data_IF_191606450453
#
_entry.id   IF_191606450453
#
_cell.length_a   1.000
_cell.length_b   1.000
_cell.length_c   1.000
_cell.angle_alpha   90.00
_cell.angle_beta   90.00
_cell.angle_gamma   90.00
#
_symmetry.space_group_name_H-M   'P 1'
#
loop_
_entity.id
_entity.type
_entity.pdbx_description
1 polymer ?
#
# COMPACT_ATOMS: atom_id res chain seq x y z
N UNK A 1 42.32 18.40 33.19
CA UNK A 1 42.34 16.88 33.34
C UNK A 1 40.87 17.09 32.20
N UNK A 2 41.01 16.96 30.89
CA UNK A 2 40.01 16.42 29.84
C UNK A 2 39.13 15.44 30.28
N UNK A 3 37.73 15.54 30.43
CA UNK A 3 36.57 14.76 30.29
C UNK A 3 36.03 14.57 28.96
N UNK A 4 35.76 13.04 29.24
CA UNK A 4 35.12 12.88 27.50
C UNK A 4 33.95 13.35 27.05
N UNK A 5 34.04 13.81 25.84
CA UNK A 5 32.56 13.95 25.11
C UNK A 5 32.40 13.01 23.67
N UNK A 6 31.15 12.18 23.70
CA UNK A 6 30.69 11.09 22.66
C UNK A 6 31.01 11.94 20.96
N UNK A 7 31.62 11.63 20.05
CA UNK A 7 30.94 11.86 18.92
C UNK A 7 29.52 11.09 18.63
N UNK A 8 28.50 12.62 18.88
CA UNK A 8 27.09 12.00 18.71
C UNK A 8 26.83 12.02 16.75
N UNK A 9 26.89 10.73 16.43
CA UNK A 9 26.52 10.73 14.96
C UNK A 9 24.96 10.85 15.18
N UNK A 10 24.51 12.05 13.97
CA UNK A 10 23.18 12.85 13.45
C UNK A 10 22.30 11.43 12.85
N UNK A 11 21.77 10.80 13.62
CA UNK A 11 20.87 9.91 13.20
C UNK A 11 19.95 10.88 12.37
N UNK A 12 19.83 10.44 10.97
CA UNK A 12 19.04 11.40 10.25
C UNK A 12 17.80 10.64 10.20
N UNK A 13 17.10 10.68 10.83
CA UNK A 13 15.74 10.50 10.87
C UNK A 13 14.39 10.94 9.59
N UNK A 14 15.37 10.43 8.30
CA UNK A 14 14.34 10.48 6.80
C UNK A 14 13.57 10.14 7.29
N UNK A 15 12.61 11.47 7.60
CA UNK A 15 10.71 10.99 7.41
C UNK A 15 10.60 10.65 5.67
N UNK A 16 11.15 9.78 5.17
CA UNK A 16 10.21 9.17 3.97
C UNK A 16 9.32 9.43 3.68
N UNK A 17 8.47 11.14 3.02
CA UNK A 17 7.66 11.14 2.39
C UNK A 17 7.18 10.16 1.59
N UNK A 18 6.34 9.21 1.83
CA UNK A 18 5.57 8.07 1.54
C UNK A 18 4.95 8.86 0.08
N UNK A 19 5.25 8.48 -1.24
CA UNK A 19 4.84 8.97 -1.87
C UNK A 19 3.26 8.42 -2.29
N UNK A 20 2.51 9.38 -2.50
CA UNK A 20 1.20 8.81 -2.51
C UNK A 20 0.46 7.69 -3.69
N UNK A 21 2.30 7.72 -4.82
CA UNK A 21 1.68 6.45 -5.47
C UNK A 21 3.05 5.73 -6.06
N UNK A 22 2.96 4.25 -6.21
CA UNK A 22 3.83 3.67 -6.09
C UNK A 22 4.30 3.08 -7.62
N UNK A 23 5.19 2.59 -8.39
CA UNK A 23 5.41 2.37 -9.20
C UNK A 23 4.96 0.51 -9.49
N UNK A 24 4.52 0.26 -11.10
CA UNK A 24 4.20 -1.33 -10.83
C UNK A 24 5.29 -2.57 -10.42
N UNK A 25 6.72 -1.42 -11.09
CA UNK A 25 7.89 -2.81 -10.66
C UNK A 25 8.28 -2.60 -9.01
N UNK A 26 8.18 -1.66 -8.56
CA UNK A 26 8.04 -1.84 -7.18
C UNK A 26 6.70 -2.82 -6.52
N UNK A 27 5.71 -2.36 -6.96
CA UNK A 27 4.42 -3.27 -6.77
C UNK A 27 4.97 -4.96 -6.82
N UNK A 28 5.57 -5.16 -7.84
CA UNK A 28 5.19 -6.76 -8.61
C UNK A 28 6.32 -6.89 -7.38
N UNK A 29 7.49 -6.31 -6.95
CA UNK A 29 8.44 -6.71 -6.44
C UNK A 29 7.95 -6.98 -4.64
N UNK A 30 7.14 -5.63 -4.29
CA UNK A 30 6.97 -6.07 -2.91
C UNK A 30 5.69 -6.85 -2.42
N UNK A 31 4.76 -7.13 -3.33
CA UNK A 31 3.89 -7.95 -3.90
C UNK A 31 4.67 -9.90 -4.36
N UNK A 32 5.51 -9.99 -4.49
CA UNK A 32 5.93 -10.64 -4.83
C UNK A 32 5.23 -11.60 -5.94
N UNK A 33 4.61 -10.88 -6.90
CA UNK A 33 4.46 -11.53 -8.02
C UNK A 33 4.95 -10.82 -9.44
N UNK A 34 4.72 -11.61 -10.19
CA UNK A 34 5.47 -11.63 -11.81
C UNK A 34 4.51 -10.44 -12.30
N UNK A 35 5.10 -9.63 -13.61
CA UNK A 35 5.05 -9.04 -14.22
C UNK A 35 3.42 -9.22 -15.04
N UNK A 36 3.04 -10.54 -15.43
CA UNK A 36 2.17 -10.92 -16.31
C UNK A 36 1.20 -10.81 -15.12
N UNK A 37 1.06 -11.40 -14.41
CA UNK A 37 -0.15 -11.49 -13.22
C UNK A 37 -0.66 -10.35 -12.70
N UNK A 38 0.58 -9.38 -12.32
CA UNK A 38 0.66 -7.79 -12.00
C UNK A 38 -0.62 -7.26 -12.83
N UNK A 39 -0.03 -7.31 -14.17
CA UNK A 39 -0.76 -6.73 -15.50
C UNK A 39 -2.65 -7.29 -16.18
N UNK A 40 -2.43 -8.47 -15.20
CA UNK A 40 -3.75 -9.36 -15.79
C UNK A 40 -4.19 -8.51 -14.34
N UNK A 41 -3.90 -8.55 -13.24
CA UNK A 41 -4.81 -8.00 -12.27
C UNK A 41 -5.39 -6.74 -12.65
N UNK A 42 -4.41 -5.90 -12.75
CA UNK A 42 -4.77 -4.56 -12.96
C UNK A 42 -5.93 -4.36 -15.00
N UNK A 43 -6.01 -4.91 -15.78
CA UNK A 43 -7.30 -5.73 -16.53
C UNK A 43 -8.49 -6.03 -15.70
N UNK A 44 -8.51 -6.42 -14.58
CA UNK A 44 -9.46 -6.96 -14.08
C UNK A 44 -10.34 -5.91 -13.76
N UNK A 45 -9.48 -4.57 -13.35
CA UNK A 45 -9.79 -3.37 -13.22
C UNK A 45 -9.90 -2.97 -11.36
N UNK A 46 -9.17 -4.17 -10.64
CA UNK A 46 -8.94 -4.17 -9.17
C UNK A 46 -8.72 -3.04 -8.57
N UNK A 47 -7.53 -2.39 -8.95
CA UNK A 47 -7.08 -1.53 -8.24
C UNK A 47 -7.15 -0.22 -9.50
N UNK A 48 -7.14 1.38 -8.86
CA UNK A 48 -6.91 2.46 -10.18
C UNK A 48 -5.44 2.16 -10.15
N UNK A 49 -5.08 3.02 -11.48
CA UNK A 49 -4.00 3.31 -12.54
C UNK A 49 -3.90 4.57 -12.43
N UNK A 50 -2.73 5.36 -12.24
CA UNK A 50 -2.48 6.84 -12.63
C UNK A 50 -1.17 6.75 -13.59
N UNK A 51 -1.12 7.19 -14.44
CA UNK A 51 -0.11 7.46 -15.42
C UNK A 51 0.99 8.96 -14.55
N UNK A 52 1.82 8.94 -14.19
CA UNK A 52 2.77 9.51 -13.55
C UNK A 52 3.11 10.42 -14.27
N UNK A 53 3.87 11.96 -13.86
CA UNK A 53 4.30 12.87 -15.05
C UNK A 53 6.09 12.26 -16.25
N UNK A 54 6.58 10.63 -15.89
CA UNK A 54 7.13 10.69 -16.60
C UNK A 54 6.86 9.18 -17.06
N UNK A 55 5.62 9.36 -17.56
CA UNK A 55 4.97 8.36 -18.10
C UNK A 55 5.17 6.16 -17.52
N UNK A 56 5.15 6.66 -16.25
CA UNK A 56 5.51 5.64 -15.78
C UNK A 56 4.13 5.06 -14.85
N UNK A 57 3.97 3.98 -15.29
CA UNK A 57 2.23 3.07 -14.62
C UNK A 57 2.71 2.97 -13.34
N UNK A 58 1.68 4.01 -12.18
CA UNK A 58 2.02 4.10 -10.69
C UNK A 58 0.17 3.19 -10.41
N UNK A 59 0.24 2.70 -8.95
CA UNK A 59 -0.89 2.84 -8.25
C UNK A 59 -1.02 3.66 -6.85
N UNK A 60 -2.18 3.76 -6.37
CA UNK A 60 -2.25 4.71 -5.11
C UNK A 60 -1.36 4.11 -3.92
N UNK A 61 -0.52 4.28 -3.22
CA UNK A 61 0.00 3.62 -1.85
C UNK A 61 -0.71 3.01 -1.04
N UNK A 62 -2.08 3.50 -0.98
CA UNK A 62 -3.07 2.74 0.23
C UNK A 62 -3.84 1.91 -0.55
N UNK A 63 -3.57 1.68 -1.71
CA UNK A 63 -3.53 -0.20 -2.17
C UNK A 63 -2.85 -1.29 -2.30
N UNK A 64 -1.29 -0.98 -1.30
CA UNK A 64 -0.39 -1.75 -1.66
C UNK A 64 -1.06 -2.76 -0.09
N UNK A 65 -1.19 -2.40 0.69
CA UNK A 65 -1.43 -3.20 1.79
C UNK A 65 -2.84 -4.10 1.11
N UNK A 66 -3.52 -4.04 0.93
CA UNK A 66 -4.54 -4.80 0.17
C UNK A 66 -3.93 -6.11 -0.99
N UNK A 67 -3.43 -5.48 -1.88
CA UNK A 67 -2.29 -6.20 -2.43
C UNK A 67 -1.48 -7.43 -2.03
N UNK A 68 -1.00 -6.90 -1.02
CA UNK A 68 0.58 -7.48 -0.22
C UNK A 68 -0.39 -9.14 0.74
N UNK A 69 -1.51 -8.20 0.96
CA UNK A 69 -2.56 -8.82 2.05
C UNK A 69 -3.04 -10.38 0.85
N UNK A 70 -3.57 -9.78 -0.12
CA UNK A 70 -4.45 -10.80 -1.29
C UNK A 70 -3.28 -11.89 -1.99
N UNK A 71 -1.86 -11.41 -2.24
CA UNK A 71 -0.66 -11.49 -2.55
C UNK A 71 -0.29 -13.33 -1.62
N UNK A 72 -0.37 -12.78 -0.01
CA UNK A 72 -0.12 -13.82 0.90
C UNK A 72 -1.13 -14.42 0.58
N UNK A 73 -2.59 -14.49 0.75
CA UNK A 73 -3.44 -15.32 0.79
C UNK A 73 -3.33 -15.90 -0.26
N UNK A 74 -3.11 -15.67 -1.39
CA UNK A 74 -3.15 -16.76 -2.93
C UNK A 74 -2.20 -17.76 -2.82
N UNK A 75 -1.34 -17.63 -1.84
CA UNK A 75 0.40 -17.88 -1.60
C UNK A 75 -0.31 -19.36 -0.78
N UNK A 76 -1.05 -18.90 0.75
CA UNK A 76 -1.37 -19.85 1.38
C UNK A 76 -2.46 -20.87 1.24
N UNK A 77 -3.36 -20.74 0.09
CA UNK A 77 -4.34 -21.25 0.07
C UNK A 77 -4.21 -22.00 -1.76
N UNK A 78 -3.20 -21.38 -2.39
CA UNK A 78 -3.39 -22.17 -3.83
C UNK A 78 -3.98 -20.94 -4.66
N UNK A 79 -4.20 -20.06 -4.52
CA UNK A 79 -5.50 -19.87 -5.23
C UNK A 79 -4.96 -19.13 -6.41
N UNK A 80 -5.83 -19.31 -7.40
CA UNK A 80 -6.23 -18.53 -9.22
C UNK A 80 -5.87 -17.21 -9.03
N UNK A 81 -5.33 -16.50 -9.66
CA UNK A 81 -5.05 -14.88 -10.06
C UNK A 81 -6.58 -14.19 -10.01
N UNK A 82 -7.79 -14.83 -10.49
CA UNK A 82 -8.77 -14.58 -10.75
C UNK A 82 -9.67 -14.56 -9.38
N UNK A 83 -9.68 -15.47 -8.32
CA UNK A 83 -9.81 -14.95 -6.70
C UNK A 83 -9.10 -14.13 -5.96
N UNK A 84 -7.58 -14.12 -6.43
CA UNK A 84 -7.09 -12.63 -5.88
C UNK A 84 -7.92 -11.50 -6.36
N UNK A 85 -8.30 -11.22 -7.36
CA UNK A 85 -8.35 -9.89 -7.77
C UNK A 85 -9.76 -9.81 -7.20
N UNK A 86 -10.83 -11.03 -6.65
CA UNK A 86 -11.85 -10.63 -6.14
C UNK A 86 -11.68 -10.40 -4.25
N UNK A 87 -10.47 -10.94 -4.13
CA UNK A 87 -9.65 -10.59 -2.30
C UNK A 87 -9.34 -9.22 -2.60
N UNK A 88 -8.49 -8.54 -3.54
CA UNK A 88 -8.20 -7.48 -3.19
C UNK A 88 -8.84 -6.26 -3.94
N UNK A 89 -10.05 -6.33 -4.18
CA UNK A 89 -11.48 -5.56 -4.30
C UNK A 89 -12.48 -5.38 -3.34
N UNK A 90 -12.41 -6.69 -1.91
CA UNK A 90 -12.55 -6.69 -1.09
C UNK A 90 -11.73 -6.34 0.18
N UNK A 91 -10.81 -6.45 -0.12
CA UNK A 91 -9.86 -5.58 1.08
C UNK A 91 -9.72 -4.22 0.67
N UNK A 92 -9.85 -4.16 -0.39
CA UNK A 92 -9.36 -2.49 -0.75
C UNK A 92 -10.82 -1.92 -0.05
N UNK A 93 -12.00 -2.44 -0.12
CA UNK A 93 -13.82 -2.08 -0.18
C UNK A 93 -13.60 -1.90 2.29
N UNK A 94 -13.09 -2.78 2.32
CA UNK A 94 -12.93 -3.19 4.18
C UNK A 94 -12.03 -2.19 4.49
N UNK A 95 -10.66 -1.44 3.62
CA UNK A 95 -9.96 -0.39 4.02
C UNK A 95 -10.39 0.96 3.86
N UNK A 96 -11.05 1.26 2.82
CA UNK A 96 -12.28 2.33 2.69
C UNK A 96 -12.96 2.13 3.99
N UNK A 97 -14.18 1.50 4.08
CA UNK A 97 -15.16 1.77 5.40
C UNK A 97 -14.71 1.15 6.34
N UNK A 98 -13.63 0.86 6.61
CA UNK A 98 -12.64 1.13 8.14
C UNK A 98 -12.31 2.51 8.07
N UNK A 99 -11.50 3.01 7.37
CA UNK A 99 -11.11 5.11 7.18
C UNK A 99 -12.48 5.36 7.49
N UNK A 100 -13.77 5.12 7.04
CA UNK A 100 -14.51 6.24 6.61
C UNK A 100 -15.55 6.17 8.26
N UNK A 101 -15.34 4.69 8.52
CA UNK A 101 -15.88 4.64 10.01
C UNK A 101 -15.07 5.17 10.80
N UNK A 102 -13.32 4.91 11.48
CA UNK A 102 -12.75 5.99 12.08
C UNK A 102 -13.04 7.53 12.19
N UNK A 103 -12.82 7.94 10.39
CA UNK A 103 -12.98 9.53 10.52
C UNK A 103 -14.25 10.03 11.37
N UNK A 104 -15.67 9.05 10.87
CA UNK A 104 -16.67 9.61 11.40
C UNK A 104 -17.24 9.53 12.63
N UNK A 105 -16.38 8.52 13.32
CA UNK A 105 -16.22 8.45 14.62
C UNK A 105 -15.45 9.23 15.37
N UNK A 106 -14.12 9.89 14.80
CA UNK A 106 -13.51 11.25 15.48
C UNK A 106 -14.51 12.65 14.94
N UNK A 107 -15.10 12.18 14.22
CA UNK A 107 -16.10 13.87 13.98
C UNK A 107 -17.19 13.36 15.30
N UNK A 108 -17.69 12.63 15.49
CA UNK A 108 -18.94 12.10 16.62
C UNK A 108 -17.86 12.61 17.98
N UNK A 109 -17.06 12.38 18.29
CA UNK A 109 -16.08 12.59 19.19
C UNK A 109 -16.12 14.09 19.46
N UNK A 110 -15.69 14.69 18.82
CA UNK A 110 -14.85 16.04 18.57
C UNK A 110 -16.24 16.77 18.83
N UNK A 111 -17.51 16.66 18.53
CA UNK A 111 -18.85 17.46 18.54
C UNK A 111 -19.63 16.91 19.81
N UNK A 112 -18.94 16.13 20.68
CA UNK A 112 -19.47 15.88 21.82
C UNK A 112 -18.94 16.34 23.08
N UNK A 113 -17.83 16.68 22.80
CA UNK A 113 -16.36 17.64 23.39
C UNK A 113 -17.15 19.58 23.43
#
# INVERSE_FOLDING_TARGET
MLLASQLTIPTKEATMQSSPFIELNEVAQLCQLDQEDLKELLDYGTIPVVASDSDDVCIPSTSLEALQKASQIRRDYALDLFTMAILVNYLERISELERTNSKLRDEVAQCSN
#
